data_IF_039685791257
#
_entry.id   IF_039685791257
#
_cell.length_a   1.000
_cell.length_b   1.000
_cell.length_c   1.000
_cell.angle_alpha   90.00
_cell.angle_beta   90.00
_cell.angle_gamma   90.00
#
_symmetry.space_group_name_H-M   'P 1'
#
loop_
_entity.id
_entity.type
_entity.pdbx_description
1 polymer ?
#
# COMPACT_ATOMS: atom_id res chain seq x y z
N UNK A 1 7.25 29.84 9.75
CA UNK A 1 8.52 30.71 10.62
C UNK A 1 10.27 30.58 9.95
N UNK A 2 10.61 31.24 10.45
CA UNK A 2 12.07 31.27 10.05
C UNK A 2 12.69 30.08 11.01
N UNK A 3 12.65 29.61 11.78
CA UNK A 3 12.87 28.41 12.39
C UNK A 3 12.40 27.00 11.73
N UNK A 4 10.95 27.05 10.76
CA UNK A 4 10.51 25.85 10.40
C UNK A 4 11.35 25.90 8.76
N UNK A 5 12.20 26.74 8.08
CA UNK A 5 12.90 26.75 6.97
C UNK A 5 14.03 26.48 7.31
N UNK A 6 14.99 26.84 8.58
CA UNK A 6 15.96 26.14 8.90
C UNK A 6 16.08 24.69 9.21
N UNK A 7 14.88 24.24 9.76
CA UNK A 7 14.62 22.67 9.78
C UNK A 7 14.56 22.14 8.91
N UNK A 8 14.28 22.33 7.56
CA UNK A 8 13.64 21.86 6.21
C UNK A 8 15.16 22.01 5.32
N UNK A 9 16.04 22.99 5.48
CA UNK A 9 17.10 22.62 5.27
C UNK A 9 18.21 21.81 6.19
N UNK A 10 17.99 22.01 7.29
CA UNK A 10 19.08 20.46 8.16
C UNK A 10 18.13 19.58 8.28
N UNK A 11 17.35 18.72 7.47
CA UNK A 11 16.42 17.60 6.86
C UNK A 11 17.17 17.31 6.38
N UNK A 12 17.56 15.43 6.44
CA UNK A 12 18.35 14.75 5.45
C UNK A 12 17.13 14.20 3.88
N UNK A 13 16.39 14.52 3.92
CA UNK A 13 15.66 14.58 2.84
C UNK A 13 14.39 16.01 2.47
N UNK A 14 15.49 17.38 2.69
CA UNK A 14 15.07 18.63 2.51
C UNK A 14 13.71 18.85 1.46
N UNK A 15 14.00 17.91 0.30
CA UNK A 15 12.97 18.05 -0.87
C UNK A 15 11.49 17.62 -0.69
N UNK A 16 11.90 16.27 -0.22
CA UNK A 16 10.50 15.88 0.38
C UNK A 16 9.79 16.15 1.22
N UNK A 17 10.01 16.65 2.11
CA UNK A 17 9.27 17.96 3.38
C UNK A 17 8.64 19.26 2.47
N UNK A 18 9.69 19.68 1.53
CA UNK A 18 9.28 20.46 0.53
C UNK A 18 7.99 20.24 -0.23
N UNK A 19 8.16 19.59 -1.33
CA UNK A 19 6.92 18.50 -1.64
C UNK A 19 5.49 18.33 -1.02
N UNK A 20 5.77 17.70 0.55
CA UNK A 20 4.71 17.27 0.94
C UNK A 20 3.90 18.88 1.62
N UNK A 21 4.66 19.93 1.87
CA UNK A 21 4.01 21.27 2.55
C UNK A 21 3.45 21.69 1.16
N UNK A 22 3.87 21.82 0.05
CA UNK A 22 3.15 22.45 -0.96
C UNK A 22 2.12 21.99 -1.50
N UNK A 23 1.67 20.24 -1.33
CA UNK A 23 0.89 19.43 -1.16
C UNK A 23 -0.69 20.04 -0.21
N UNK A 24 -0.23 19.76 0.82
CA UNK A 24 -0.67 20.60 2.08
C UNK A 24 -0.88 22.19 1.54
N UNK A 25 -0.64 22.78 1.34
CA UNK A 25 -0.67 24.48 0.74
C UNK A 25 -2.02 24.41 -0.33
N UNK A 26 -1.86 23.48 -1.20
CA UNK A 26 -2.63 23.64 -2.14
C UNK A 26 -4.34 22.64 -2.19
N UNK A 27 -4.41 21.78 -0.76
CA UNK A 27 -5.20 21.14 -0.23
C UNK A 27 -5.84 22.13 1.49
N UNK A 28 -5.48 22.97 1.37
CA UNK A 28 -5.93 23.67 2.65
C UNK A 28 -5.59 23.32 3.90
N UNK A 29 -4.87 22.26 3.96
CA UNK A 29 -4.64 21.87 5.57
C UNK A 29 -2.75 21.75 5.94
N UNK A 30 -2.62 23.18 5.56
CA UNK A 30 -1.10 22.77 6.19
C UNK A 30 -1.16 23.79 7.42
N UNK A 31 -0.75 23.20 8.46
CA UNK A 31 -0.70 23.59 9.71
C UNK A 31 0.48 23.57 10.12
N UNK A 32 0.62 23.84 11.22
CA UNK A 32 2.37 23.99 12.10
C UNK A 32 2.33 21.83 12.74
N UNK A 33 1.04 21.77 13.42
CA UNK A 33 1.40 20.13 13.28
C UNK A 33 1.35 19.12 12.33
N UNK A 34 0.53 19.85 10.96
CA UNK A 34 1.58 18.70 9.76
C UNK A 34 2.46 18.65 9.29
N UNK A 35 3.20 19.93 9.42
CA UNK A 35 4.87 20.24 9.38
C UNK A 35 5.14 19.15 10.12
N UNK A 36 5.22 19.52 11.67
CA UNK A 36 5.83 18.94 12.63
C UNK A 36 5.87 17.05 12.21
N UNK A 37 4.33 16.62 11.74
CA UNK A 37 4.31 15.26 11.74
C UNK A 37 5.10 14.60 10.75
N UNK A 38 5.59 15.50 8.85
CA UNK A 38 6.17 14.63 7.98
C UNK A 38 7.96 15.62 8.73
N UNK A 39 8.17 16.46 9.31
CA UNK A 39 9.75 16.38 9.78
C UNK A 39 9.98 15.47 10.41
N UNK A 40 9.31 15.08 11.30
CA UNK A 40 9.51 13.97 12.19
C UNK A 40 9.55 12.46 11.89
N UNK A 41 8.89 12.42 10.43
CA UNK A 41 8.53 10.95 9.83
C UNK A 41 9.59 10.51 9.61
N UNK A 42 9.55 8.91 9.86
CA UNK A 42 10.86 8.12 9.71
C UNK A 42 11.02 8.03 7.95
N UNK A 43 10.17 8.32 7.23
CA UNK A 43 10.23 7.57 5.70
C UNK A 43 9.32 8.62 4.81
N UNK A 44 10.18 10.64 4.93
CA UNK A 44 9.61 11.16 4.50
C UNK A 44 9.58 11.02 2.89
N UNK A 45 10.14 9.97 2.61
CA UNK A 45 9.91 9.87 0.64
C UNK A 45 8.71 9.26 0.66
N UNK A 46 8.46 8.06 1.11
CA UNK A 46 6.93 7.15 1.07
C UNK A 46 6.00 8.02 1.47
N UNK A 47 6.14 8.63 2.46
CA UNK A 47 5.27 10.01 2.97
C UNK A 47 5.15 10.86 1.80
N UNK A 48 5.94 11.49 1.20
CA UNK A 48 5.89 12.26 0.11
C UNK A 48 4.58 11.60 -1.02
N UNK A 49 5.19 11.04 -1.29
CA UNK A 49 4.43 9.51 -2.17
C UNK A 49 3.22 9.47 -2.29
N UNK A 50 2.75 9.42 -0.73
CA UNK A 50 1.54 8.98 -0.88
C UNK A 50 0.58 10.30 -0.66
N UNK A 51 1.46 11.01 0.45
CA UNK A 51 0.25 12.82 -0.51
C UNK A 51 0.18 12.91 -1.65
N UNK A 52 1.20 12.69 -3.10
CA UNK A 52 1.00 13.09 -4.09
C UNK A 52 -0.10 11.85 -4.53
N UNK A 53 -0.44 10.72 -4.01
CA UNK A 53 -1.34 9.93 -4.57
C UNK A 53 -2.62 10.36 -4.60
N UNK A 54 -2.91 10.45 -2.96
CA UNK A 54 -3.88 11.43 -2.30
C UNK A 54 -4.30 12.52 -3.12
N UNK A 55 -3.60 13.68 -3.23
CA UNK A 55 -4.40 14.41 -4.18
C UNK A 55 -4.37 14.45 -5.55
N UNK A 56 -3.50 13.87 -6.35
CA UNK A 56 -4.18 13.32 -7.61
C UNK A 56 -5.51 12.51 -7.46
N UNK A 57 -5.70 11.98 -6.65
CA UNK A 57 -7.19 11.50 -6.63
C UNK A 57 -8.61 12.42 -5.87
N UNK A 58 -7.71 13.61 -5.19
CA UNK A 58 -8.47 14.24 -4.72
C UNK A 58 -9.31 13.78 -3.18
N UNK A 59 -8.17 13.13 -2.88
CA UNK A 59 -8.75 12.24 -1.57
C UNK A 59 -7.45 12.61 -0.64
N UNK A 60 -6.02 13.86 -0.67
CA UNK A 60 -5.79 14.76 0.23
C UNK A 60 -6.39 15.05 1.11
N UNK A 61 -7.24 15.04 2.20
CA UNK A 61 -7.73 15.32 3.71
C UNK A 61 -7.34 15.24 4.71
N UNK A 62 -7.36 16.31 5.58
CA UNK A 62 -7.15 16.14 6.86
C UNK A 62 -6.83 14.73 7.72
N UNK A 63 -8.22 14.45 7.46
CA UNK A 63 -8.56 12.78 8.42
C UNK A 63 -7.62 11.84 7.43
N UNK A 64 -7.68 11.68 6.27
CA UNK A 64 -6.88 10.71 5.58
C UNK A 64 -5.38 10.76 5.32
N UNK A 65 -4.46 12.12 5.85
CA UNK A 65 -3.53 12.50 6.13
C UNK A 65 -2.63 12.02 7.79
N UNK A 66 -3.95 12.13 8.51
CA UNK A 66 -4.00 11.67 9.77
C UNK A 66 -4.30 10.02 9.93
N UNK A 67 -4.67 9.49 9.22
CA UNK A 67 -4.67 7.77 9.18
C UNK A 67 -3.62 7.59 8.43
N UNK A 68 -2.90 7.98 7.30
CA UNK A 68 -1.30 7.50 7.00
C UNK A 68 -0.31 7.64 7.81
N UNK A 69 -0.57 8.67 8.82
CA UNK A 69 0.55 9.10 9.93
C UNK A 69 0.24 8.01 10.50
N UNK A 70 -0.68 7.15 11.02
CA UNK A 70 -1.03 6.07 12.24
C UNK A 70 -0.22 4.36 11.55
N UNK A 71 -0.27 4.46 10.20
CA UNK A 71 0.58 2.83 9.53
C UNK A 71 1.87 3.06 8.83
N UNK A 72 2.12 1.79 8.75
CA UNK A 72 3.76 1.93 7.72
C UNK A 72 3.76 2.84 6.07
N UNK A 73 4.12 4.11 6.23
CA UNK A 73 4.49 4.07 4.92
C UNK A 73 4.78 3.79 3.52
N UNK A 74 5.52 2.99 3.85
CA UNK A 74 5.88 1.70 2.95
C UNK A 74 4.87 0.88 2.37
N UNK A 75 3.67 0.41 3.58
CA UNK A 75 2.79 -0.29 3.05
C UNK A 75 1.71 0.50 2.62
N UNK A 76 1.71 1.55 2.95
CA UNK A 76 0.46 2.19 2.57
C UNK A 76 0.47 2.87 1.11
N UNK A 77 1.87 3.31 0.40
CA UNK A 77 2.40 3.63 -0.40
C UNK A 77 2.54 2.58 -1.40
N UNK A 78 2.64 1.25 -1.66
CA UNK A 78 2.65 0.21 -1.94
C UNK A 78 1.27 -0.15 -2.15
N UNK A 79 0.09 -0.29 -1.13
CA UNK A 79 -1.26 -0.66 -1.50
C UNK A 79 -1.94 0.71 -2.56
N UNK A 80 -1.26 2.38 -2.44
CA UNK A 80 -2.46 3.00 -2.97
C UNK A 80 -2.05 3.24 -4.48
N UNK A 81 -0.45 2.90 -4.42
CA UNK A 81 0.36 2.56 -6.03
C UNK A 81 -0.58 1.51 -7.00
N UNK A 82 -0.35 0.00 -6.31
CA UNK A 82 -1.39 -0.95 -6.82
C UNK A 82 -2.57 -0.65 -7.00
N UNK A 83 -3.20 0.06 -6.69
CA UNK A 83 -4.72 0.24 -7.00
C UNK A 83 -4.98 1.72 -7.90
N UNK A 84 -4.26 2.77 -7.98
CA UNK A 84 -4.05 3.71 -8.62
C UNK A 84 -3.52 3.56 -9.99
N UNK A 85 -2.57 2.32 -10.26
CA UNK A 85 -2.41 1.88 -11.28
C UNK A 85 -3.07 1.38 -12.26
N UNK A 86 -4.52 0.27 -11.63
CA UNK A 86 -5.97 -0.14 -12.31
C UNK A 86 -6.97 0.69 -12.04
N UNK A 87 -6.64 1.99 -11.78
CA UNK A 87 -7.92 3.00 -11.53
C UNK A 87 -9.11 2.84 -10.83
N UNK A 88 -8.80 1.65 -9.01
CA UNK A 88 -9.35 1.67 -8.83
C UNK A 88 -9.47 1.76 -7.30
N UNK A 89 -8.37 2.66 -7.49
CA UNK A 89 -8.30 3.62 -5.91
C UNK A 89 -8.91 4.80 -5.50
N UNK A 90 -10.04 4.28 -4.53
CA UNK A 90 -11.37 5.36 -4.31
C UNK A 90 -11.08 5.36 -3.16
N UNK A 91 -12.20 6.59 -2.13
CA UNK A 91 -11.81 6.69 -0.84
C UNK A 91 -12.59 5.20 -0.24
N UNK A 92 -13.63 4.96 -0.46
CA UNK A 92 -13.88 3.58 -0.37
C UNK A 92 -12.91 2.33 -0.08
N UNK A 93 -11.83 2.18 -1.10
CA UNK A 93 -11.26 1.36 -1.05
C UNK A 93 -9.92 1.54 0.19
N UNK A 94 -9.74 3.17 0.13
CA UNK A 94 -8.69 3.36 0.92
C UNK A 94 -8.99 3.28 1.99
N UNK A 95 -10.49 3.38 2.68
CA UNK A 95 -11.00 3.33 3.74
C UNK A 95 -11.41 1.74 4.20
N UNK A 96 -11.45 1.09 3.61
CA UNK A 96 -11.25 -0.71 4.05
C UNK A 96 -9.88 -1.36 3.99
N UNK A 97 -9.16 -0.82 3.27
CA UNK A 97 -7.84 -1.48 3.48
C UNK A 97 -6.94 -0.73 4.84
N UNK A 98 -7.27 0.47 5.00
CA UNK A 98 -6.75 1.31 6.31
C UNK A 98 -6.73 1.11 7.45
N UNK A 99 -8.15 0.36 7.77
CA UNK A 99 -8.72 -0.49 8.72
C UNK A 99 -8.51 -2.10 8.79
N UNK A 100 -7.75 -2.53 7.87
CA UNK A 100 -7.24 -3.79 7.64
C UNK A 100 -6.43 -4.09 9.07
N UNK A 101 -6.53 -5.01 9.79
CA UNK A 101 -6.08 -5.24 10.50
C UNK A 101 -4.10 -5.98 9.87
N UNK A 102 -4.53 -6.41 9.00
CA UNK A 102 -3.14 -7.11 8.26
C UNK A 102 -3.14 -6.45 6.75
N UNK A 103 -2.97 -5.03 6.79
CA UNK A 103 -2.09 -3.91 6.25
C UNK A 103 -1.26 -4.94 5.71
N UNK A 104 -0.13 -5.09 6.11
CA UNK A 104 1.12 -5.26 5.39
C UNK A 104 1.15 -6.45 4.74
N UNK A 105 0.32 -7.45 4.69
CA UNK A 105 0.31 -8.66 3.82
C UNK A 105 -0.69 -8.57 3.14
N UNK A 106 -1.57 -7.53 2.62
CA UNK A 106 -2.58 -7.12 2.00
C UNK A 106 -2.35 -6.67 0.65
N UNK A 107 -1.25 -5.28 1.45
CA UNK A 107 -0.33 -4.30 0.42
C UNK A 107 0.60 -5.43 -0.40
N UNK A 108 0.76 -6.61 0.07
CA UNK A 108 2.33 -7.09 -1.06
C UNK A 108 1.34 -8.12 -1.86
N UNK A 109 0.11 -8.97 -1.26
CA UNK A 109 -0.87 -9.34 -1.93
C UNK A 109 -1.09 -8.66 -3.32
N UNK A 110 -1.89 -7.56 -2.74
CA UNK A 110 -2.38 -6.46 -4.22
C UNK A 110 -1.15 -6.15 -4.88
N UNK A 111 0.32 -5.87 -4.55
CA UNK A 111 1.15 -5.27 -5.22
C UNK A 111 1.33 -6.95 -6.55
N UNK A 112 1.21 -8.27 -5.93
CA UNK A 112 1.23 -9.23 -6.33
C UNK A 112 0.78 -9.64 -7.57
N UNK A 113 -0.84 -9.49 -7.25
CA UNK A 113 -1.80 -9.59 -8.58
C UNK A 113 -1.94 -8.04 -9.14
N UNK A 114 -1.18 -7.24 -9.30
CA UNK A 114 -0.92 -5.84 -9.96
C UNK A 114 -0.21 -6.51 -11.02
N UNK A 115 1.36 -6.69 -10.28
CA UNK A 115 2.30 -7.15 -11.00
C UNK A 115 2.03 -8.08 -12.06
N UNK A 116 1.32 -8.91 -11.84
CA UNK A 116 0.88 -10.31 -12.59
C UNK A 116 -0.44 -9.77 -13.92
N UNK A 117 -1.15 -8.30 -13.28
CA UNK A 117 -2.45 -8.22 -14.19
C UNK A 117 -3.51 -8.21 -13.88
N UNK A 118 -3.72 -8.88 -13.18
CA UNK A 118 -5.13 -9.83 -12.91
C UNK A 118 -5.66 -8.77 -11.58
N UNK A 119 -5.25 -7.43 -11.01
CA UNK A 119 -5.66 -6.86 -9.84
C UNK A 119 -7.06 -5.71 -10.69
N UNK A 120 -8.33 -6.55 -10.18
CA UNK A 120 -9.25 -5.71 -10.77
C UNK A 120 -10.10 -5.43 -9.23
N UNK A 121 -11.61 -4.50 -9.30
CA UNK A 121 -12.40 -4.65 -8.06
C UNK A 121 -12.63 -5.30 -7.38
N UNK A 122 -12.96 -6.53 -8.07
CA UNK A 122 -13.76 -8.07 -8.32
C UNK A 122 -12.73 -8.64 -7.23
N UNK A 123 -10.98 -8.99 -7.70
CA UNK A 123 -9.94 -9.58 -6.81
C UNK A 123 -9.71 -8.98 -5.59
N UNK A 124 -10.01 -7.71 -5.59
CA UNK A 124 -9.32 -6.43 -4.26
C UNK A 124 -10.03 -7.35 -3.21
N UNK A 125 -11.72 -7.22 -3.90
CA UNK A 125 -12.82 -7.84 -2.60
C UNK A 125 -12.67 -8.75 -2.48
N UNK A 126 -12.09 -9.72 -3.01
CA UNK A 126 -11.80 -11.29 -2.92
C UNK A 126 -10.38 -11.47 -1.76
N UNK A 127 -9.75 -10.38 -1.52
CA UNK A 127 -8.40 -10.61 -1.42
C UNK A 127 -8.62 -10.10 0.28
N UNK A 128 -9.99 -8.69 0.41
CA UNK A 128 -10.34 -8.29 1.93
C UNK A 128 -11.21 -9.00 2.60
N UNK A 129 -11.88 -9.75 1.75
CA UNK A 129 -12.71 -11.31 2.28
C UNK A 129 -11.93 -12.21 3.20
N UNK A 130 -10.90 -12.67 2.56
CA UNK A 130 -10.39 -13.95 3.05
C UNK A 130 -9.66 -14.10 4.43
N UNK A 131 -9.65 -14.67 4.97
CA UNK A 131 -9.22 -14.99 6.58
C UNK A 131 -8.11 -15.65 6.34
N UNK A 132 -7.32 -16.41 5.35
CA UNK A 132 -5.79 -17.08 5.46
C UNK A 132 -5.11 -15.84 4.85
N UNK A 133 -5.20 -14.62 5.14
CA UNK A 133 -4.20 -13.59 4.21
C UNK A 133 -2.63 -14.12 4.47
N UNK A 134 -2.56 -14.71 5.46
CA UNK A 134 -0.48 -14.67 5.52
C UNK A 134 -0.63 -16.20 4.22
N UNK A 135 -0.91 -17.32 4.28
CA UNK A 135 -1.14 -18.12 3.80
C UNK A 135 -1.67 -18.25 2.40
N UNK A 136 -2.34 -17.17 1.83
CA UNK A 136 -2.46 -16.65 0.56
C UNK A 136 -1.44 -15.69 -0.20
N UNK A 137 -0.82 -14.65 0.94
CA UNK A 137 0.37 -14.47 0.37
C UNK A 137 1.19 -14.99 -0.01
N UNK A 138 1.92 -16.10 0.81
CA UNK A 138 2.60 -17.35 0.68
C UNK A 138 2.30 -17.62 -0.23
N UNK A 139 0.89 -18.60 -1.19
CA UNK A 139 0.92 -18.88 -2.35
C UNK A 139 1.07 -18.19 -3.73
N UNK A 140 0.75 -16.82 -3.60
CA UNK A 140 0.70 -15.85 -4.80
C UNK A 140 2.12 -15.58 -4.54
N UNK A 141 3.11 -15.25 -3.50
CA UNK A 141 4.45 -15.06 -3.76
C UNK A 141 5.03 -16.64 -4.34
N UNK A 142 4.77 -17.61 -4.19
CA UNK A 142 5.77 -18.82 -5.23
C UNK A 142 4.69 -19.13 -6.37
N UNK A 143 3.15 -18.65 -6.81
CA UNK A 143 3.20 -18.21 -7.99
C UNK A 143 3.52 -17.66 -8.92
N UNK A 144 3.94 -16.51 -8.46
CA UNK A 144 4.88 -15.18 -9.01
C UNK A 144 5.95 -16.04 -9.33
N UNK A 145 6.71 -16.01 -7.98
CA UNK A 145 8.01 -16.58 -8.27
C UNK A 145 8.32 -17.69 -9.59
N UNK A 146 7.03 -18.45 -9.65
CA UNK A 146 7.18 -19.72 -10.65
C UNK A 146 6.58 -18.55 -11.76
N UNK A 147 6.21 -17.85 -12.37
CA UNK A 147 5.98 -17.19 -13.22
C UNK A 147 4.05 -17.53 -13.77
N UNK A 148 3.74 -18.33 -12.62
CA UNK A 148 2.20 -19.01 -13.29
C UNK A 148 1.20 -18.04 -12.31
N UNK A 149 1.14 -17.01 -11.75
CA UNK A 149 0.37 -16.32 -11.31
C UNK A 149 -0.50 -15.31 -12.20
N UNK A 150 -1.53 -16.67 -12.11
CA UNK A 150 -2.97 -15.87 -13.32
C UNK A 150 -3.96 -15.69 -12.70
N UNK A 151 -4.61 -15.28 -13.56
CA UNK A 151 -6.66 -15.16 -13.56
C UNK A 151 -6.36 -16.66 -12.54
N UNK A 152 -6.66 -17.64 -13.33
CA UNK A 152 -7.03 -18.85 -13.49
C UNK A 152 -6.62 -19.64 -11.58
N UNK A 153 -5.48 -19.88 -11.37
CA UNK A 153 -4.58 -20.20 -10.73
C UNK A 153 -4.80 -18.76 -9.13
N UNK A 154 -5.60 -17.73 -9.37
CA UNK A 154 -5.64 -17.05 -8.44
C UNK A 154 -6.97 -17.22 -7.74
N UNK A 155 -7.98 -18.03 -8.34
CA UNK A 155 -9.35 -18.03 -7.99
C UNK A 155 -9.04 -19.42 -7.76
N UNK A 156 -8.22 -20.11 -8.23
CA UNK A 156 -8.20 -21.51 -7.81
C UNK A 156 -7.67 -21.54 -6.00
N UNK A 157 -6.77 -20.77 -5.72
CA UNK A 157 -6.50 -20.71 -4.23
C UNK A 157 -7.25 -19.86 -3.72
N UNK A 158 -8.36 -19.11 -4.13
CA UNK A 158 -9.21 -18.47 -3.27
C UNK A 158 -10.31 -19.27 -2.80
N UNK A 159 -10.45 -20.67 -3.74
CA UNK A 159 -11.72 -21.59 -3.93
C UNK A 159 -11.38 -22.50 -2.52
N UNK A 160 -10.25 -22.82 -2.75
CA UNK A 160 -10.15 -23.97 -1.37
C UNK A 160 -9.98 -23.52 -0.02
N UNK A 161 -10.93 -24.60 0.47
CA UNK A 161 -11.02 -24.07 2.08
C UNK A 161 -9.99 -24.31 3.13
N UNK A 162 -8.51 -24.46 2.47
CA UNK A 162 -7.75 -24.15 3.13
C UNK A 162 -6.43 -23.69 2.27
N UNK A 163 -6.09 -22.81 2.48
CA UNK A 163 -4.99 -22.32 1.83
C UNK A 163 -3.26 -22.52 2.15
N UNK A 164 -3.40 -22.93 3.30
CA UNK A 164 -2.19 -23.61 3.86
C UNK A 164 -1.16 -24.61 3.13
N UNK A 165 -2.49 -25.79 3.14
CA UNK A 165 -1.38 -26.69 2.29
C UNK A 165 -0.73 -26.58 1.21
N UNK A 166 -1.64 -25.68 0.01
CA UNK A 166 -1.16 -25.51 -0.91
C UNK A 166 0.19 -24.59 -1.43
N UNK A 167 0.17 -23.38 0.14
CA UNK A 167 1.32 -22.76 0.44
C UNK A 167 2.37 -23.16 0.54
N UNK A 168 2.42 -24.42 1.26
CA UNK A 168 3.24 -25.27 1.49
C UNK A 168 3.63 -26.58 0.11
N UNK A 169 2.66 -26.96 -0.39
CA UNK A 169 3.22 -27.66 -1.56
C UNK A 169 3.94 -26.90 -2.87
N UNK A 170 3.59 -25.20 -2.81
CA UNK A 170 4.13 -24.60 -3.68
C UNK A 170 5.57 -24.82 -3.52
N UNK A 171 6.19 -24.29 -2.30
CA UNK A 171 7.10 -23.96 -1.39
C UNK A 171 7.95 -25.35 -1.96
N UNK A 172 7.81 -26.62 -1.60
CA UNK A 172 8.09 -27.69 -2.10
C UNK A 172 8.81 -28.01 -3.08
N UNK A 173 7.49 -27.39 -4.03
CA UNK A 173 8.02 -27.64 -5.23
C UNK A 173 8.93 -26.68 -5.81
N UNK A 174 8.63 -25.42 -5.72
CA UNK A 174 10.04 -24.44 -5.61
C UNK A 174 11.71 -25.41 -5.13
N UNK A 175 11.55 -25.30 -3.72
CA UNK A 175 12.91 -25.70 -3.53
C UNK A 175 13.34 -27.04 -3.85
N UNK A 176 12.52 -28.04 -4.56
CA UNK A 176 12.61 -29.10 -5.19
C UNK A 176 13.00 -29.11 -7.02
N UNK A 177 12.65 -27.76 -7.12
CA UNK A 177 12.87 -26.89 -8.41
C UNK A 177 12.31 -27.74 -9.60
N UNK A 178 10.87 -27.79 -9.09
CA UNK A 178 10.09 -28.02 -10.49
C UNK A 178 9.37 -27.44 -10.81
#
# INVERSE_FOLDING_TARGET
TQENFEHVLRHREPVCIVFSLRYFQETGILTQENFESIRLHKEPMYIKEVLSLLQKTGMLTQQNFESVLCQDATDIERFLSSLHKVEILTQKNFEHVRSHPDLKNISRILKFIQEAGILTQENFEHVLSEQEITPLKLSLYYLQEAGMLTQENFEHVLSEQEITPIALSLRYFQEAGM
#
